data_IF_840413827441
#
_entry.id   IF_840413827441
#
_cell.length_a   1.000
_cell.length_b   1.000
_cell.length_c   1.000
_cell.angle_alpha   90.00
_cell.angle_beta   90.00
_cell.angle_gamma   90.00
#
_symmetry.space_group_name_H-M   'P 1'
#
loop_
_entity.id
_entity.type
_entity.pdbx_description
1 polymer ?
#
# COMPACT_ATOMS: atom_id res chain seq x y z
N UNK A 1 2.63 -47.98 60.03
CA UNK A 1 3.34 -46.55 61.04
C UNK A 1 4.46 -46.12 59.49
N UNK A 2 4.12 -44.38 59.64
CA UNK A 2 4.51 -43.36 58.64
C UNK A 2 5.83 -43.78 58.42
N UNK A 3 6.16 -43.71 56.89
CA UNK A 3 7.50 -43.20 57.03
C UNK A 3 7.27 -41.87 56.12
N UNK A 4 7.52 -40.39 56.65
CA UNK A 4 7.94 -39.42 56.32
C UNK A 4 8.99 -38.80 55.97
N UNK A 5 9.61 -39.05 54.53
CA UNK A 5 10.64 -38.48 54.24
C UNK A 5 10.04 -36.95 53.73
N UNK A 6 10.80 -36.21 54.09
CA UNK A 6 10.68 -34.39 54.27
C UNK A 6 12.13 -34.68 52.98
N UNK A 7 11.82 -33.98 51.69
CA UNK A 7 12.83 -33.53 50.76
C UNK A 7 12.18 -32.31 50.36
N UNK A 8 13.35 -31.20 51.04
CA UNK A 8 13.41 -29.87 51.22
C UNK A 8 13.33 -29.14 49.81
N UNK A 9 12.49 -28.11 49.73
CA UNK A 9 12.57 -27.10 49.14
C UNK A 9 13.99 -25.97 48.65
N UNK A 10 14.82 -25.99 47.49
CA UNK A 10 15.66 -25.50 47.67
C UNK A 10 15.49 -24.46 46.00
N UNK A 11 15.74 -22.89 46.22
CA UNK A 11 15.28 -22.36 45.13
C UNK A 11 16.63 -22.13 44.05
N UNK A 12 16.88 -21.89 42.52
CA UNK A 12 17.40 -20.99 42.35
C UNK A 12 16.65 -20.40 41.19
N UNK A 13 15.97 -19.00 41.40
CA UNK A 13 15.62 -18.16 40.67
C UNK A 13 16.69 -17.38 39.91
N UNK A 14 17.35 -17.87 38.67
CA UNK A 14 18.37 -17.17 38.44
C UNK A 14 17.59 -15.63 37.68
N UNK A 15 17.50 -14.47 38.18
CA UNK A 15 17.40 -13.32 37.62
C UNK A 15 18.73 -12.44 37.39
N UNK A 16 18.57 -12.79 35.89
CA UNK A 16 19.82 -12.15 35.50
C UNK A 16 19.13 -10.77 34.63
N UNK A 17 19.56 -10.22 35.03
CA UNK A 17 19.60 -8.43 34.86
C UNK A 17 20.49 -8.44 34.09
N UNK A 18 20.11 -8.04 32.35
CA UNK A 18 20.93 -7.52 31.32
C UNK A 18 20.44 -6.35 30.52
N UNK A 19 21.10 -4.98 31.28
CA UNK A 19 20.68 -3.95 30.23
C UNK A 19 21.09 -3.71 28.96
N UNK A 20 20.71 -3.82 27.98
CA UNK A 20 21.48 -3.38 26.95
C UNK A 20 19.94 -1.99 26.01
N UNK A 21 20.94 -1.46 25.38
CA UNK A 21 20.62 0.18 24.95
C UNK A 21 19.46 -0.08 24.05
N UNK A 22 18.88 1.30 24.01
CA UNK A 22 17.46 1.84 22.99
C UNK A 22 18.10 1.75 22.01
N UNK A 23 17.23 0.75 20.64
CA UNK A 23 17.33 0.40 19.34
C UNK A 23 15.46 1.24 19.03
N UNK A 24 15.79 2.67 18.71
CA UNK A 24 14.49 3.12 17.96
C UNK A 24 14.30 2.05 17.42
N UNK A 25 12.93 1.91 17.94
CA UNK A 25 11.91 1.21 16.97
C UNK A 25 11.37 1.86 16.08
N UNK A 26 12.11 1.38 14.71
CA UNK A 26 12.01 1.58 13.04
C UNK A 26 10.90 1.40 13.14
N UNK A 27 10.30 2.61 12.10
CA UNK A 27 8.59 2.50 11.33
C UNK A 27 8.66 1.24 11.09
N UNK A 28 7.76 0.56 11.70
CA UNK A 28 7.29 -1.05 11.31
C UNK A 28 6.29 -0.49 10.39
N UNK A 29 6.62 -0.50 9.03
CA UNK A 29 5.81 -0.31 7.49
C UNK A 29 5.17 -1.13 7.95
N UNK A 30 3.86 -1.28 8.39
CA UNK A 30 2.87 -1.48 8.03
C UNK A 30 1.88 -2.17 6.79
N UNK A 31 3.06 -3.19 6.22
CA UNK A 31 2.62 -3.62 4.95
C UNK A 31 1.79 -4.76 5.14
N UNK A 32 0.41 -4.11 4.42
CA UNK A 32 -0.85 -5.02 4.48
C UNK A 32 -1.95 -3.98 3.98
N UNK A 33 -2.89 -3.89 2.67
CA UNK A 33 -3.88 -3.06 2.45
C UNK A 33 -3.85 -1.77 2.30
N UNK A 34 -2.51 -1.40 1.09
CA UNK A 34 -2.68 -0.51 0.26
C UNK A 34 -3.59 -0.90 -0.71
N UNK A 35 -4.68 -0.90 -1.16
CA UNK A 35 -5.18 -1.44 -2.08
C UNK A 35 -5.30 0.43 -2.95
N UNK A 36 -4.20 0.49 -3.82
CA UNK A 36 -3.64 1.80 -4.69
C UNK A 36 -4.83 2.88 -4.15
N UNK A 37 -4.22 3.54 -3.40
CA UNK A 37 -3.90 4.57 -2.95
C UNK A 37 -2.97 5.22 -3.34
N UNK A 38 -1.83 4.91 -4.11
CA UNK A 38 -1.02 5.42 -5.42
C UNK A 38 -1.70 6.77 -5.97
N UNK A 39 -2.60 7.26 -6.11
CA UNK A 39 -3.09 8.07 -6.57
C UNK A 39 -3.44 9.36 -5.80
N UNK A 40 -3.10 9.29 -4.39
CA UNK A 40 -2.52 10.02 -3.50
C UNK A 40 -1.89 10.29 -2.53
N UNK A 41 -1.13 8.93 -2.19
CA UNK A 41 -0.34 8.67 -1.31
C UNK A 41 1.19 9.18 -1.98
N UNK A 42 1.61 10.04 -2.11
CA UNK A 42 2.77 10.96 -2.76
C UNK A 42 3.82 10.29 -2.27
N UNK A 43 4.25 9.00 -2.74
CA UNK A 43 5.53 8.21 -2.29
C UNK A 43 6.63 9.19 -2.75
N UNK A 44 8.11 9.44 -2.69
CA UNK A 44 8.81 9.88 -3.06
C UNK A 44 9.09 10.17 -4.35
N UNK A 45 8.77 10.95 -5.28
CA UNK A 45 8.90 10.99 -6.62
C UNK A 45 7.79 10.72 -7.61
N UNK A 46 6.51 10.45 -6.90
CA UNK A 46 4.96 10.39 -7.57
C UNK A 46 4.69 12.34 -7.95
N UNK A 47 4.91 12.08 -9.59
CA UNK A 47 4.55 13.69 -9.90
C UNK A 47 3.28 13.66 -10.12
N UNK A 48 2.63 14.56 -9.65
CA UNK A 48 1.14 14.74 -9.96
C UNK A 48 0.51 14.98 -11.48
N UNK A 49 -0.54 15.10 -11.55
CA UNK A 49 -1.27 15.21 -12.69
C UNK A 49 -0.79 16.84 -13.50
N UNK A 50 -1.04 17.74 -12.70
CA UNK A 50 -0.63 18.82 -13.47
C UNK A 50 1.01 19.01 -13.42
N UNK A 51 1.77 18.46 -13.02
CA UNK A 51 2.85 18.57 -12.60
C UNK A 51 3.54 19.42 -14.12
N UNK A 52 4.81 20.39 -13.65
CA UNK A 52 5.56 21.15 -15.19
C UNK A 52 4.09 21.91 -15.85
N UNK A 53 3.20 21.58 -15.98
CA UNK A 53 2.46 22.92 -16.32
C UNK A 53 2.87 24.00 -15.86
N UNK A 54 2.96 25.31 -16.49
CA UNK A 54 3.02 26.43 -16.35
C UNK A 54 2.28 27.12 -15.80
N UNK A 55 1.60 27.29 -14.08
CA UNK A 55 0.45 27.75 -14.41
C UNK A 55 0.68 29.80 -13.55
N UNK A 56 -0.16 30.10 -13.98
CA UNK A 56 -0.32 31.29 -13.54
C UNK A 56 -0.53 31.06 -12.08
N UNK A 57 0.14 32.25 -11.18
CA UNK A 57 -0.16 32.57 -9.57
C UNK A 57 -1.69 32.51 -9.30
N UNK A 58 -2.57 33.19 -10.23
CA UNK A 58 -4.24 32.86 -9.46
C UNK A 58 -4.67 31.36 -9.91
N UNK A 59 -4.24 30.69 -11.51
CA UNK A 59 -4.58 29.05 -11.32
C UNK A 59 -3.74 28.63 -10.15
N UNK A 60 -2.62 28.69 -9.54
CA UNK A 60 -2.11 28.09 -8.59
C UNK A 60 -2.93 27.92 -7.29
N UNK A 61 -3.19 29.73 -6.90
CA UNK A 61 -4.23 29.44 -6.01
C UNK A 61 -5.83 29.01 -6.12
N UNK A 62 -6.33 29.22 -7.15
CA UNK A 62 -7.06 28.23 -7.34
C UNK A 62 -7.51 26.60 -7.36
N UNK A 63 -6.28 26.49 -7.90
CA UNK A 63 -5.77 24.96 -7.70
C UNK A 63 -5.64 24.54 -6.74
N UNK A 64 -5.37 25.19 -5.65
CA UNK A 64 -4.72 25.32 -3.97
C UNK A 64 -6.07 25.44 -2.93
N UNK A 65 -7.33 26.02 -3.32
CA UNK A 65 -8.35 25.73 -2.41
C UNK A 65 -9.33 25.01 -3.32
N UNK A 66 -9.53 24.22 -4.05
CA UNK A 66 -9.80 23.41 -4.94
C UNK A 66 -9.76 21.76 -3.82
N UNK A 67 -8.17 21.73 -3.64
CA UNK A 67 -7.61 20.62 -3.26
C UNK A 67 -7.73 20.60 -1.97
N UNK A 68 -7.55 21.82 -1.24
CA UNK A 68 -7.94 22.11 0.29
C UNK A 68 -9.47 22.03 0.43
N UNK A 69 -10.40 22.71 0.07
CA UNK A 69 -11.83 22.29 -0.16
C UNK A 69 -12.05 20.52 0.25
N UNK A 70 -12.07 19.75 -1.02
CA UNK A 70 -11.59 18.63 -1.03
C UNK A 70 -11.50 17.62 -0.43
N UNK A 71 -10.09 18.15 0.31
CA UNK A 71 -9.84 17.03 1.57
C UNK A 71 -10.62 17.28 2.83
N UNK A 72 -11.34 18.58 3.11
CA UNK A 72 -12.04 18.77 4.26
C UNK A 72 -13.14 18.02 4.20
N UNK A 73 -13.63 17.44 2.80
CA UNK A 73 -14.98 16.14 2.21
C UNK A 73 -14.54 15.18 2.44
N UNK A 74 -13.55 14.64 2.33
CA UNK A 74 -12.62 13.58 2.12
C UNK A 74 -13.20 12.33 2.72
N UNK A 75 -14.22 11.22 1.90
CA UNK A 75 -15.08 10.46 3.05
C UNK A 75 -13.81 9.45 3.82
N UNK A 76 -14.31 9.34 4.99
CA UNK A 76 -12.71 8.45 5.99
C UNK A 76 -12.69 7.29 5.37
N UNK A 77 -11.80 6.47 6.09
CA UNK A 77 -11.73 5.31 5.93
C UNK A 77 -11.95 5.02 7.78
N UNK A 78 -12.48 3.66 7.65
CA UNK A 78 -13.19 3.21 8.92
C UNK A 78 -11.88 2.16 9.81
N UNK A 79 -11.49 2.70 11.12
CA UNK A 79 -10.15 1.83 11.41
C UNK A 79 -11.34 0.32 11.63
N UNK A 80 -12.34 0.00 12.18
CA UNK A 80 -13.23 -1.51 11.71
C UNK A 80 -12.77 -2.12 10.93
N UNK A 81 -12.91 -1.65 9.57
CA UNK A 81 -13.19 -2.28 8.26
C UNK A 81 -11.61 -2.54 7.89
N UNK A 82 -10.32 -2.20 8.72
CA UNK A 82 -9.23 -2.79 8.74
C UNK A 82 -9.43 -3.91 9.29
N UNK A 83 -9.45 -4.01 11.24
CA UNK A 83 -9.63 -4.77 11.89
C UNK A 83 -10.26 -6.20 11.95
N UNK A 84 -11.66 -5.88 10.88
CA UNK A 84 -12.51 -7.12 10.28
C UNK A 84 -11.79 -7.53 9.14
N UNK A 85 -10.97 -7.13 8.56
CA UNK A 85 -10.19 -7.94 7.40
C UNK A 85 -8.81 -8.37 7.92
N UNK A 86 -8.05 -7.61 8.88
CA UNK A 86 -7.34 -8.73 9.32
C UNK A 86 -7.22 -10.03 10.17
N UNK A 87 -9.01 -10.40 10.96
CA UNK A 87 -9.65 -10.81 11.17
C UNK A 87 -10.17 -12.21 10.64
N UNK A 88 -10.03 -11.80 9.28
CA UNK A 88 -10.33 -12.95 7.97
C UNK A 88 -8.95 -13.46 7.28
N UNK A 89 -7.86 -12.98 7.66
CA UNK A 89 -6.39 -13.16 7.37
C UNK A 89 -5.95 -14.00 8.12
N UNK A 90 -6.58 -13.79 9.49
CA UNK A 90 -6.00 -14.50 10.76
C UNK A 90 -6.81 -16.00 10.93
N UNK A 91 -8.06 -16.24 10.43
CA UNK A 91 -8.80 -17.14 10.61
C UNK A 91 -8.17 -18.01 10.48
N UNK A 92 -8.45 -19.76 11.16
CA UNK A 92 -8.12 -20.70 10.50
C UNK A 92 -8.36 -21.60 9.51
N UNK A 93 -9.68 -21.40 8.71
CA UNK A 93 -10.12 -21.34 7.93
C UNK A 93 -10.36 -20.14 6.69
N UNK A 94 -10.34 -20.26 5.57
CA UNK A 94 -10.18 -19.41 4.57
C UNK A 94 -11.63 -19.24 4.22
N UNK A 95 -12.72 -18.21 4.46
CA UNK A 95 -13.66 -17.63 4.22
C UNK A 95 -14.03 -17.03 2.71
N UNK A 96 -13.88 -17.31 1.79
CA UNK A 96 -13.76 -16.62 0.63
C UNK A 96 -15.17 -15.58 0.32
N UNK A 97 -16.22 -16.03 0.82
CA UNK A 97 -17.56 -14.96 1.20
C UNK A 97 -17.47 -14.44 1.65
N UNK A 98 -16.89 -14.13 3.20
CA UNK A 98 -17.01 -12.61 4.13
C UNK A 98 -15.63 -12.21 3.77
N UNK A 99 -14.59 -12.69 3.11
CA UNK A 99 -13.39 -11.92 2.56
C UNK A 99 -13.71 -10.81 1.49
N UNK A 100 -14.54 -11.46 0.24
CA UNK A 100 -15.50 -10.72 -1.01
C UNK A 100 -16.35 -9.81 -0.10
N UNK A 101 -17.00 -10.29 0.91
CA UNK A 101 -18.42 -9.37 1.12
C UNK A 101 -17.47 -8.01 2.13
N UNK A 102 -16.38 -7.89 2.94
CA UNK A 102 -15.52 -6.79 3.27
C UNK A 102 -14.72 -6.25 2.38
N UNK A 103 -14.33 -6.83 1.80
CA UNK A 103 -13.45 -6.06 0.09
C UNK A 103 -14.67 -5.07 -0.40
N UNK A 104 -15.65 -5.99 -0.90
CA UNK A 104 -16.67 -4.92 -1.37
C UNK A 104 -17.08 -3.39 -0.69
N UNK A 105 -17.16 -3.61 1.02
CA UNK A 105 -17.68 -2.70 1.26
C UNK A 105 -16.61 -1.75 1.67
N UNK A 106 -15.17 -2.13 1.86
CA UNK A 106 -13.80 -1.03 1.80
C UNK A 106 -13.73 -0.34 0.30
N UNK A 107 -14.56 -0.71 -0.97
CA UNK A 107 -14.31 -0.88 -2.04
C UNK A 107 -15.26 0.51 -2.11
N UNK A 108 -16.48 0.66 -1.72
CA UNK A 108 -17.32 1.58 -1.52
C UNK A 108 -16.72 2.97 -1.42
N UNK A 109 -16.02 2.69 -0.09
CA UNK A 109 -15.73 4.22 0.28
C UNK A 109 -14.40 4.26 -0.75
N UNK A 110 -13.52 3.29 -1.03
CA UNK A 110 -12.55 4.27 -2.38
C UNK A 110 -13.19 4.68 -3.41
N UNK A 111 -14.56 4.30 -4.12
CA UNK A 111 -14.87 4.22 -4.97
C UNK A 111 -15.19 5.80 -5.14
N UNK A 112 -16.33 6.15 -3.92
CA UNK A 112 -16.91 7.81 -3.13
C UNK A 112 -15.31 8.79 -3.39
N UNK A 113 -14.34 8.19 -2.87
CA UNK A 113 -12.94 8.99 -2.81
C UNK A 113 -12.09 9.44 -4.07
N UNK A 114 -12.44 8.26 -5.37
CA UNK A 114 -12.04 8.53 -6.59
C UNK A 114 -13.07 9.11 -7.63
N UNK A 115 -14.18 9.50 -7.25
CA UNK A 115 -15.21 9.59 -7.81
C UNK A 115 -14.70 11.51 -7.56
N UNK A 116 -14.62 11.75 -6.24
CA UNK A 116 -14.73 12.92 -5.39
C UNK A 116 -13.11 13.45 -6.69
N UNK A 117 -11.96 13.24 -6.35
CA UNK A 117 -11.03 13.31 -6.38
C UNK A 117 -10.47 13.25 -8.06
N UNK A 118 -11.74 12.86 -8.99
CA UNK A 118 -11.91 12.82 -10.29
C UNK A 118 -12.51 13.60 -10.87
N UNK A 119 -13.47 14.64 -9.85
CA UNK A 119 -14.45 15.94 -10.14
C UNK A 119 -13.26 16.89 -9.89
N UNK A 120 -12.44 17.06 -8.80
CA UNK A 120 -11.64 17.95 -8.35
C UNK A 120 -10.48 18.21 -9.50
N UNK A 121 -10.12 17.06 -9.98
CA UNK A 121 -9.01 17.48 -11.30
C UNK A 121 -9.36 17.58 -12.25
N UNK A 122 -11.02 17.29 -12.83
CA UNK A 122 -11.40 17.90 -13.85
C UNK A 122 -11.92 19.08 -13.55
N UNK A 123 -12.14 19.81 -12.56
CA UNK A 123 -12.49 21.46 -12.49
C UNK A 123 -10.87 22.29 -12.51
N UNK A 124 -10.30 21.16 -11.68
CA UNK A 124 -8.82 22.02 -12.15
C UNK A 124 -8.23 22.19 -13.52
N UNK A 125 -8.35 20.83 -14.62
CA UNK A 125 -8.46 21.01 -15.81
C UNK A 125 -8.62 21.84 -15.89
N UNK A 126 -10.06 22.36 -16.03
CA UNK A 126 -10.44 23.39 -16.72
C UNK A 126 -10.43 24.89 -16.34
N UNK A 127 -9.58 24.73 -15.57
CA UNK A 127 -8.75 26.34 -14.99
C UNK A 127 -8.02 26.78 -16.55
N UNK A 128 -6.94 25.53 -17.11
CA UNK A 128 -6.20 25.32 -17.76
C UNK A 128 -6.57 26.42 -19.35
N UNK A 129 -5.20 27.14 -20.18
CA UNK A 129 -5.65 27.35 -20.93
C UNK A 129 -5.33 26.34 -22.32
N UNK A 130 -5.62 27.03 -23.34
CA UNK A 130 -5.95 25.21 -24.31
C UNK A 130 -4.12 24.62 -24.73
N UNK A 131 -3.41 26.38 -24.70
CA UNK A 131 -1.70 26.06 -25.01
C UNK A 131 -1.22 24.97 -23.29
N UNK A 132 -1.37 25.28 -21.92
CA UNK A 132 -1.54 24.45 -21.22
C UNK A 132 -2.04 23.11 -21.08
N UNK A 133 -2.91 22.45 -21.94
CA UNK A 133 -3.87 21.66 -21.75
C UNK A 133 -3.15 21.01 -22.76
N UNK A 134 -2.26 21.30 -23.92
CA UNK A 134 -1.60 20.64 -24.84
C UNK A 134 -0.59 20.08 -24.23
N UNK A 135 0.29 20.77 -23.40
CA UNK A 135 1.39 20.54 -22.17
C UNK A 135 1.27 19.18 -21.84
N UNK A 136 0.12 19.52 -21.16
CA UNK A 136 -0.60 18.44 -19.87
C UNK A 136 -0.95 16.76 -21.02
N UNK A 137 -1.10 17.36 -21.94
CA UNK A 137 -1.49 15.76 -22.88
C UNK A 137 -0.33 15.03 -23.71
N UNK A 138 0.86 16.47 -23.74
CA UNK A 138 1.88 15.50 -24.33
C UNK A 138 3.08 14.75 -22.59
N UNK A 139 2.82 15.69 -21.74
CA UNK A 139 3.07 14.78 -20.68
C UNK A 139 2.72 13.43 -20.63
N UNK A 140 1.30 13.09 -20.35
CA UNK A 140 0.14 12.44 -20.06
C UNK A 140 1.01 11.11 -21.11
N UNK A 141 1.16 11.56 -22.40
CA UNK A 141 1.53 10.25 -23.12
C UNK A 141 2.98 9.83 -23.14
N UNK A 142 3.93 11.25 -22.79
CA UNK A 142 5.17 10.43 -21.83
C UNK A 142 4.58 9.11 -20.86
N UNK A 143 4.23 9.73 -19.77
CA UNK A 143 4.25 8.86 -18.56
C UNK A 143 3.02 7.55 -19.40
N UNK A 144 2.47 7.47 -20.05
CA UNK A 144 1.76 5.90 -20.64
C UNK A 144 2.78 5.33 -21.19
N UNK A 145 3.95 5.83 -21.92
CA UNK A 145 4.74 5.25 -22.55
C UNK A 145 6.01 4.59 -21.51
N UNK A 146 6.30 5.60 -20.60
CA UNK A 146 7.34 4.54 -19.71
C UNK A 146 6.47 3.85 -18.39
N UNK A 147 5.12 4.07 -18.15
CA UNK A 147 4.18 2.79 -17.41
C UNK A 147 4.66 1.62 -18.71
N UNK A 148 4.03 1.95 -19.93
CA UNK A 148 3.96 0.36 -20.66
C UNK A 148 5.07 0.01 -20.75
N UNK A 149 6.53 0.54 -20.46
CA UNK A 149 7.51 -0.12 -20.44
C UNK A 149 7.73 -0.74 -19.32
N UNK A 150 7.36 0.18 -18.35
CA UNK A 150 7.68 -0.80 -16.73
C UNK A 150 6.42 -1.85 -16.62
N UNK A 151 5.23 -1.97 -17.21
CA UNK A 151 4.30 -2.99 -17.53
C UNK A 151 5.40 -3.96 -18.03
N UNK A 152 5.72 -4.11 -19.29
CA UNK A 152 6.18 -5.06 -20.35
C UNK A 152 7.37 -5.32 -19.20
N UNK A 153 8.62 -5.07 -18.94
CA UNK A 153 9.55 -5.30 -18.06
C UNK A 153 9.22 -6.17 -16.71
N UNK A 154 8.00 -5.74 -16.09
CA UNK A 154 7.20 -6.70 -15.03
C UNK A 154 6.66 -8.18 -15.50
N UNK A 155 5.87 -8.02 -16.62
CA UNK A 155 5.85 -8.76 -17.03
C UNK A 155 6.60 -10.34 -18.12
N UNK A 156 7.87 -9.86 -18.33
CA UNK A 156 8.91 -10.67 -18.53
C UNK A 156 9.71 -11.04 -17.32
N UNK A 157 9.88 -10.22 -16.34
CA UNK A 157 10.25 -10.21 -14.99
C UNK A 157 9.79 -11.65 -14.53
N UNK A 158 8.29 -11.56 -14.88
CA UNK A 158 7.83 -12.68 -14.58
C UNK A 158 7.48 -14.32 -15.18
N UNK A 159 8.28 -13.95 -16.35
CA UNK A 159 8.27 -15.45 -17.46
C UNK A 159 9.21 -15.81 -16.46
N UNK A 160 8.93 -17.63 -16.17
CA UNK A 160 10.19 -19.04 -15.83
C UNK A 160 11.20 -18.64 -16.98
N UNK A 161 12.19 -18.41 -17.37
CA UNK A 161 13.47 -18.89 -18.15
C UNK A 161 12.93 -20.03 -18.99
N UNK A 162 13.05 -20.49 -20.29
CA UNK A 162 13.04 -21.87 -21.25
C UNK A 162 14.26 -21.91 -21.19
N UNK A 163 14.62 -22.93 -19.74
CA UNK A 163 16.03 -23.08 -19.89
C UNK A 163 16.62 -23.93 -18.74
N UNK A 164 16.14 -24.32 -17.29
CA UNK A 164 16.23 -24.87 -16.29
C UNK A 164 15.17 -26.39 -15.93
N UNK A 165 15.44 -27.26 -17.49
CA UNK A 165 15.12 -28.49 -17.07
C UNK A 165 16.12 -29.00 -16.49
N UNK A 166 16.06 -29.01 -15.07
CA UNK A 166 17.17 -29.57 -14.51
C UNK A 166 17.23 -31.32 -14.26
N UNK A 167 18.10 -31.75 -15.54
CA UNK A 167 17.93 -33.57 -14.92
C UNK A 167 18.43 -33.73 -13.96
N UNK A 168 17.56 -34.28 -12.90
CA UNK A 168 18.52 -35.33 -12.20
C UNK A 168 18.37 -36.37 -12.29
N UNK A 169 19.23 -36.55 -13.48
CA UNK A 169 20.09 -37.94 -13.24
C UNK A 169 20.60 -38.58 -11.89
N UNK A 170 19.48 -39.36 -11.29
CA UNK A 170 19.90 -40.38 -10.00
C UNK A 170 21.16 -41.55 -10.90
N UNK A 171 22.13 -40.92 -10.25
CA UNK A 171 23.37 -41.81 -10.41
C UNK A 171 23.52 -42.65 -8.89
N UNK A 172 22.52 -43.77 -8.46
CA UNK A 172 23.08 -44.24 -6.96
C UNK A 172 24.48 -45.18 -7.17
N UNK A 173 25.20 -45.37 -6.69
CA UNK A 173 25.99 -46.27 -6.39
C UNK A 173 25.62 -46.38 -4.58
N UNK A 174 24.96 -48.26 -4.23
CA UNK A 174 25.81 -48.83 -3.51
C UNK A 174 24.65 -49.59 -3.39
#
# INVERSE_FOLDING_TARGET
>A
MQRFATLSLASLLMLGTFTAFAAESGDASASGWHIDDSATKGAPGQQGMFDGVRLTEQQRQQMRDLMHQSRQDKPAFNAEDVKAMHQLVTAETFDEAAVRAQITRMMSVQLERQIQMTRVRNQMYNLLTPAQKEILELKHKQRMKEMQQQISMFNQMAAPSPGMTSQTETNNPE
#
